data_IF_909720795349
#
_entry.id   IF_909720795349
#
_cell.length_a   1.000
_cell.length_b   1.000
_cell.length_c   1.000
_cell.angle_alpha   90.00
_cell.angle_beta   90.00
_cell.angle_gamma   90.00
#
_symmetry.space_group_name_H-M   'P 1'
#
loop_
_entity.id
_entity.type
_entity.pdbx_description
1 polymer ?
#
# COMPACT_ATOMS: atom_id res chain seq x y z
N UNK A 1 -11.15 4.79 2.09
CA UNK A 1 -11.22 4.53 3.12
C UNK A 1 -12.00 5.55 4.24
N UNK A 2 -11.44 6.54 3.96
CA UNK A 2 -11.64 8.25 4.75
C UNK A 2 -13.38 8.28 4.34
N UNK A 3 -14.33 7.91 5.20
CA UNK A 3 -15.80 7.71 4.78
C UNK A 3 -16.75 6.71 4.86
N UNK A 4 -15.84 5.40 5.16
CA UNK A 4 -16.27 4.42 5.17
C UNK A 4 -16.89 4.40 7.03
N UNK A 5 -18.34 3.75 7.49
CA UNK A 5 -19.02 3.95 8.26
C UNK A 5 -18.61 2.75 9.31
N UNK A 6 -18.63 2.83 10.53
CA UNK A 6 -18.34 2.21 11.80
C UNK A 6 -18.49 0.32 11.21
N UNK A 7 -20.12 0.64 11.12
CA UNK A 7 -20.53 -0.54 10.67
C UNK A 7 -20.01 -1.33 9.25
N UNK A 8 -19.38 -0.85 8.67
CA UNK A 8 -18.52 -1.40 7.21
C UNK A 8 -17.66 -2.09 8.12
N UNK A 9 -16.90 -1.30 9.16
CA UNK A 9 -15.40 -1.91 9.53
C UNK A 9 -15.97 -3.35 10.21
N UNK A 10 -16.99 -3.33 11.27
CA UNK A 10 -17.90 -4.11 11.93
C UNK A 10 -17.79 -5.17 10.86
N UNK A 11 -18.79 -5.22 9.78
CA UNK A 11 -19.02 -6.51 8.92
C UNK A 11 -17.47 -6.55 7.91
N UNK A 12 -16.78 -5.88 7.94
CA UNK A 12 -15.49 -6.71 7.11
C UNK A 12 -14.84 -7.55 8.03
N UNK A 13 -14.57 -6.61 10.08
CA UNK A 13 -14.39 -7.76 10.62
C UNK A 13 -14.93 -9.02 11.00
N UNK A 14 -16.30 -8.78 10.82
CA UNK A 14 -16.89 -10.30 11.05
C UNK A 14 -16.67 -11.06 9.74
N UNK A 15 -16.55 -10.51 8.53
CA UNK A 15 -16.27 -11.51 7.32
C UNK A 15 -15.05 -12.11 8.04
N UNK A 16 -13.85 -11.39 7.96
CA UNK A 16 -12.33 -11.87 8.39
C UNK A 16 -12.47 -12.97 9.22
N UNK A 17 -12.92 -12.61 10.75
CA UNK A 17 -13.26 -13.71 11.86
C UNK A 17 -13.66 -14.88 11.46
N UNK A 18 -15.15 -14.86 9.96
CA UNK A 18 -15.65 -16.16 9.81
C UNK A 18 -14.51 -16.89 8.99
N UNK A 19 -13.98 -16.14 8.16
CA UNK A 19 -12.78 -16.90 7.15
C UNK A 19 -11.44 -17.29 7.97
N UNK A 20 -11.46 -16.90 9.09
CA UNK A 20 -10.45 -17.64 10.00
C UNK A 20 -11.14 -18.68 10.83
N UNK A 21 -12.48 -18.65 10.74
CA UNK A 21 -12.96 -20.16 11.17
C UNK A 21 -13.74 -19.95 12.43
N UNK A 22 -14.28 -18.61 13.10
CA UNK A 22 -15.17 -18.44 13.66
C UNK A 22 -16.37 -18.84 13.85
N UNK A 23 -17.24 -19.58 14.72
CA UNK A 23 -18.46 -19.42 14.63
C UNK A 23 -19.57 -18.04 13.67
N UNK A 24 -20.44 -18.07 13.10
CA UNK A 24 -20.84 -16.79 12.78
C UNK A 24 -21.56 -15.88 13.16
N UNK A 25 -21.95 -16.73 14.50
CA UNK A 25 -22.54 -15.86 15.81
C UNK A 25 -21.99 -15.24 16.37
N UNK A 26 -20.72 -15.43 16.98
CA UNK A 26 -19.72 -15.19 17.81
C UNK A 26 -19.05 -14.39 16.92
N UNK A 27 -18.80 -14.16 15.74
CA UNK A 27 -18.07 -13.43 14.76
C UNK A 27 -18.83 -12.13 14.71
N UNK A 28 -19.89 -12.15 14.40
CA UNK A 28 -20.82 -10.98 14.72
C UNK A 28 -20.98 -10.21 15.87
N UNK A 29 -20.78 -11.04 17.26
CA UNK A 29 -21.06 -10.47 18.27
C UNK A 29 -19.28 -10.00 18.60
N UNK A 30 -18.17 -10.63 18.25
CA UNK A 30 -16.88 -9.54 18.80
C UNK A 30 -16.72 -9.15 17.50
N UNK A 31 -17.08 -8.47 16.40
CA UNK A 31 -16.45 -7.62 15.29
C UNK A 31 -16.59 -6.56 16.13
N UNK A 32 -17.74 -6.09 16.34
CA UNK A 32 -17.68 -4.20 16.61
C UNK A 32 -16.53 -4.21 17.96
N UNK A 33 -16.41 -4.94 19.15
CA UNK A 33 -14.86 -4.89 19.81
C UNK A 33 -13.76 -4.98 18.87
N UNK A 34 -13.44 -5.97 18.14
CA UNK A 34 -12.04 -5.94 17.21
C UNK A 34 -12.11 -4.99 16.07
N UNK A 35 -13.04 -4.59 15.26
CA UNK A 35 -12.69 -3.46 14.87
C UNK A 35 -12.42 -2.24 15.49
N UNK A 36 -12.99 -2.05 16.60
CA UNK A 36 -12.87 -0.94 17.43
C UNK A 36 -10.82 -0.83 17.63
N UNK A 37 -10.70 -1.84 18.59
CA UNK A 37 -9.42 -2.25 19.02
C UNK A 37 -8.65 -2.14 17.88
N UNK A 38 -9.15 -2.92 16.64
CA UNK A 38 -7.81 -2.20 15.72
C UNK A 38 -7.52 -1.12 15.09
N UNK A 39 -9.28 -0.22 15.11
CA UNK A 39 -8.66 1.40 15.12
C UNK A 39 -8.01 2.09 15.74
N UNK A 40 -8.35 1.86 16.53
CA UNK A 40 -7.82 2.41 18.11
C UNK A 40 -6.67 1.78 18.90
N UNK A 41 -6.16 1.18 19.04
CA UNK A 41 -5.75 0.51 19.99
C UNK A 41 -4.52 -0.02 19.37
N UNK A 42 -5.11 -0.98 18.40
CA UNK A 42 -3.59 -1.89 17.33
C UNK A 42 -2.16 -0.98 17.38
N UNK A 43 -1.21 -1.46 17.48
CA UNK A 43 0.07 -0.35 17.35
C UNK A 43 1.13 -1.97 17.02
N UNK A 44 0.88 -2.54 15.95
CA UNK A 44 2.05 -3.32 15.32
C UNK A 44 3.29 -2.57 15.49
N UNK A 45 4.52 -3.55 15.65
CA UNK A 45 5.51 -2.87 15.72
C UNK A 45 6.22 -3.56 14.35
N UNK A 46 6.67 -1.98 13.49
CA UNK A 46 7.10 -1.83 12.38
C UNK A 46 8.30 -2.98 12.09
N UNK A 47 8.01 -3.50 11.16
CA UNK A 47 9.14 -4.10 10.17
C UNK A 47 9.62 -4.17 9.36
N UNK A 48 11.20 -3.44 8.99
CA UNK A 48 11.68 -3.21 7.64
C UNK A 48 12.62 -4.67 7.28
N UNK A 49 11.97 -5.05 6.16
CA UNK A 49 12.99 -6.31 6.08
C UNK A 49 14.10 -5.84 5.14
N UNK A 50 15.01 -7.05 5.70
CA UNK A 50 16.71 -6.24 5.10
C UNK A 50 16.80 -5.94 3.83
N UNK A 51 15.93 -6.86 2.76
CA UNK A 51 16.16 -6.73 1.12
C UNK A 51 15.33 -5.42 0.68
N UNK A 52 14.69 -4.44 1.86
CA UNK A 52 14.35 -3.32 1.62
C UNK A 52 15.31 -2.43 1.19
N UNK A 53 16.41 -2.32 2.03
CA UNK A 53 17.53 -1.19 2.07
C UNK A 53 18.02 -1.50 0.55
N UNK A 54 18.77 -2.75 0.47
CA UNK A 54 19.41 -2.71 -0.40
C UNK A 54 18.89 -2.92 -1.52
N UNK A 55 17.81 -2.78 -2.18
CA UNK A 55 16.73 -2.80 -3.39
C UNK A 55 16.72 -1.11 -3.09
N UNK A 56 15.95 -0.21 -2.21
CA UNK A 56 16.10 1.40 -2.10
C UNK A 56 17.39 1.82 -2.27
N UNK A 57 18.41 0.96 -2.02
CA UNK A 57 19.85 2.28 -2.15
C UNK A 57 19.98 1.81 -3.71
N UNK A 58 20.16 0.35 -4.35
CA UNK A 58 20.59 0.01 -5.99
C UNK A 58 19.32 1.42 -6.66
N UNK A 59 17.93 1.35 -6.58
CA UNK A 59 17.39 2.50 -7.26
C UNK A 59 17.32 3.83 -6.97
N UNK A 60 17.82 3.67 -5.87
CA UNK A 60 18.23 5.39 -5.67
C UNK A 60 19.45 5.95 -6.14
N UNK A 61 20.68 5.22 -6.07
CA UNK A 61 22.37 5.25 -6.57
C UNK A 61 22.00 5.20 -8.29
N UNK A 62 21.26 4.50 -8.53
CA UNK A 62 20.64 4.50 -10.08
C UNK A 62 19.94 5.29 -10.90
N UNK A 63 19.59 6.39 -9.56
CA UNK A 63 19.24 7.92 -10.19
C UNK A 63 17.58 7.71 -10.75
N UNK A 64 17.09 6.77 -9.96
CA UNK A 64 15.25 6.36 -10.16
C UNK A 64 14.99 7.35 -8.96
N UNK A 65 14.33 8.41 -9.13
CA UNK A 65 13.32 9.17 -8.52
C UNK A 65 12.35 8.42 -7.62
N UNK A 66 12.56 8.43 -6.02
CA UNK A 66 10.94 7.64 -5.48
C UNK A 66 10.35 8.34 -4.56
N UNK A 67 8.94 8.07 -4.66
CA UNK A 67 8.06 8.56 -3.82
C UNK A 67 7.21 7.02 -3.05
N UNK A 68 6.53 7.72 -2.01
CA UNK A 68 5.48 6.75 -1.15
C UNK A 68 4.47 7.29 -1.14
N UNK A 69 3.03 6.67 -1.79
CA UNK A 69 1.51 7.80 -1.43
C UNK A 69 0.97 6.25 -0.59
N UNK A 70 0.06 6.44 0.36
CA UNK A 70 -0.49 5.48 0.92
C UNK A 70 -2.29 5.97 1.32
N UNK A 71 -3.13 4.96 1.39
CA UNK A 71 -4.73 5.29 2.06
C UNK A 71 -5.03 5.53 3.40
N UNK A 72 -3.65 6.31 4.15
CA UNK A 72 -3.40 6.94 5.28
C UNK A 72 -4.21 8.28 5.52
N UNK A 73 -4.86 8.88 6.30
CA UNK A 73 -5.16 9.47 7.04
C UNK A 73 -4.49 10.78 6.85
N UNK A 74 -3.76 11.07 8.15
CA UNK A 74 -2.42 11.40 8.51
C UNK A 74 -1.03 11.18 8.17
N UNK A 75 -0.32 12.58 7.77
CA UNK A 75 1.10 12.38 6.86
C UNK A 75 2.11 11.21 7.96
N UNK A 76 2.36 11.11 7.45
CA UNK A 76 3.33 9.77 8.21
C UNK A 76 4.98 10.01 7.96
N UNK A 77 5.63 10.91 7.43
CA UNK A 77 6.80 11.35 7.45
C UNK A 77 7.78 10.98 8.40
N UNK A 78 6.93 11.25 9.76
CA UNK A 78 7.93 11.01 11.04
C UNK A 78 8.25 9.64 10.75
N UNK A 79 7.20 8.80 10.64
CA UNK A 79 7.39 7.53 10.84
C UNK A 79 8.40 7.00 10.04
N UNK A 80 8.32 7.09 8.54
CA UNK A 80 9.76 7.14 7.43
C UNK A 80 11.04 7.33 8.03
N UNK A 81 10.78 8.56 8.80
CA UNK A 81 12.70 8.95 9.54
C UNK A 81 12.98 8.15 10.66
N UNK A 82 11.85 7.73 11.50
CA UNK A 82 12.16 6.26 12.47
C UNK A 82 12.49 5.66 12.22
N UNK A 83 11.98 4.68 11.04
CA UNK A 83 12.37 3.73 10.30
C UNK A 83 13.89 4.21 9.73
N UNK A 84 14.08 5.53 9.14
CA UNK A 84 15.24 5.44 8.08
C UNK A 84 14.58 5.73 6.71
N UNK A 85 13.57 5.38 6.33
CA UNK A 85 13.48 5.24 4.85
C UNK A 85 13.19 6.54 4.76
N UNK A 86 12.90 7.75 5.24
CA UNK A 86 12.68 8.80 4.33
C UNK A 86 13.88 9.31 3.27
N UNK A 87 14.93 8.85 3.53
CA UNK A 87 16.29 9.42 2.45
C UNK A 87 16.07 9.27 1.27
N UNK A 88 15.32 7.87 1.45
CA UNK A 88 15.29 6.99 -0.42
C UNK A 88 13.85 7.82 -0.80
N UNK A 89 13.02 8.71 -0.47
CA UNK A 89 12.18 9.34 -0.91
C UNK A 89 11.59 10.76 -1.27
N UNK A 90 11.30 11.24 -2.24
CA UNK A 90 11.22 12.65 -2.55
C UNK A 90 9.83 12.86 -1.72
N UNK A 91 9.02 12.74 -1.34
CA UNK A 91 8.02 12.60 -0.79
C UNK A 91 7.36 11.33 0.02
N UNK A 92 6.37 11.77 0.91
CA UNK A 92 5.34 10.51 1.33
C UNK A 92 3.93 11.40 1.45
N UNK A 93 3.21 10.58 0.40
CA UNK A 93 1.96 11.51 0.54
C UNK A 93 0.68 10.40 1.32
N UNK A 94 0.31 11.18 1.94
CA UNK A 94 -1.20 10.59 2.83
C UNK A 94 -2.20 11.04 1.89
N UNK A 95 -3.11 10.07 1.48
CA UNK A 95 -3.98 10.26 0.85
C UNK A 95 -5.78 11.19 1.66
N UNK A 96 -5.02 11.40 3.02
CA UNK A 96 -5.85 12.39 3.43
C UNK A 96 -5.12 13.92 3.37
N UNK A 97 -4.54 14.21 3.11
CA UNK A 97 -3.57 15.38 2.79
C UNK A 97 -4.21 16.04 1.64
N UNK A 98 -4.57 15.11 -0.19
CA UNK A 98 -5.48 15.91 -0.82
C UNK A 98 -6.80 15.35 -0.98
N UNK A 99 -7.25 14.45 0.23
CA UNK A 99 -8.52 14.08 0.08
C UNK A 99 -9.05 13.17 -1.16
N UNK A 100 -8.22 12.12 -0.99
CA UNK A 100 -8.09 11.57 -2.52
C UNK A 100 -7.69 9.96 -2.48
N UNK A 101 -7.89 9.05 -2.27
CA UNK A 101 -7.62 7.68 -1.97
C UNK A 101 -7.91 6.52 -3.03
N UNK A 102 -6.66 6.28 -2.87
CA UNK A 102 -6.63 4.55 -4.05
C UNK A 102 -7.57 3.86 -3.69
N UNK A 103 -8.62 3.54 -5.07
CA UNK A 103 -7.77 3.46 -6.25
C UNK A 103 -8.37 4.50 -7.24
N UNK A 104 -8.65 5.94 -6.43
CA UNK A 104 -8.91 7.27 -6.85
C UNK A 104 -7.77 7.73 -8.63
N UNK A 105 -7.95 8.01 -9.03
CA UNK A 105 -6.84 8.53 -10.37
C UNK A 105 -5.47 9.57 -9.70
N UNK A 106 -7.11 11.37 -8.63
CA UNK A 106 -5.91 12.03 -8.54
C UNK A 106 -4.86 12.24 -7.92
N UNK A 107 -4.60 10.75 -6.42
CA UNK A 107 -4.00 10.30 -5.98
C UNK A 107 -2.44 10.25 -6.73
N UNK A 108 -2.97 9.31 -7.77
CA UNK A 108 -1.81 8.69 -8.54
C UNK A 108 -1.39 10.30 -9.32
N UNK A 109 -2.12 10.81 -9.59
CA UNK A 109 -1.97 12.07 -10.75
C UNK A 109 -0.91 13.17 -9.88
N UNK A 110 -1.09 13.56 -8.80
CA UNK A 110 -0.30 14.13 -7.76
C UNK A 110 0.91 13.20 -7.54
N UNK A 111 1.09 12.72 -7.39
CA UNK A 111 2.22 11.30 -6.98
C UNK A 111 2.65 11.67 -8.68
N UNK A 112 2.61 11.53 -9.31
CA UNK A 112 3.47 11.49 -10.73
C UNK A 112 4.00 13.40 -10.83
N UNK A 113 3.01 14.30 -10.30
CA UNK A 113 3.09 15.94 -10.44
C UNK A 113 4.75 16.02 -9.45
N UNK A 114 4.75 15.46 -8.22
CA UNK A 114 5.71 15.50 -7.30
C UNK A 114 6.87 14.94 -7.67
N UNK A 115 6.61 13.48 -8.52
CA UNK A 115 8.10 13.41 -9.36
C UNK A 115 8.70 13.91 -10.71
N UNK A 116 7.86 14.90 -10.94
CA UNK A 116 7.86 15.45 -12.40
C UNK A 116 7.82 14.16 -13.21
N UNK A 117 7.33 13.68 -13.42
CA UNK A 117 7.10 12.04 -14.31
C UNK A 117 5.77 12.21 -15.43
N UNK A 118 5.85 10.87 -15.76
CA UNK A 118 5.07 10.67 -16.40
C UNK A 118 3.94 9.32 -16.09
N UNK A 119 2.79 8.74 -16.60
CA UNK A 119 2.29 7.62 -16.03
C UNK A 119 3.39 6.13 -16.46
N UNK A 120 3.19 6.70 -18.41
CA UNK A 120 3.49 5.64 -18.71
C UNK A 120 5.26 5.38 -18.29
N UNK A 121 5.88 6.34 -17.66
CA UNK A 121 7.65 5.65 -17.46
C UNK A 121 7.50 5.79 -15.97
N UNK A 122 6.56 5.38 -15.14
CA UNK A 122 6.12 5.21 -13.84
C UNK A 122 6.06 3.85 -12.95
N UNK A 123 6.41 3.00 -12.39
CA UNK A 123 6.38 1.95 -11.76
C UNK A 123 5.36 2.16 -10.83
N UNK A 124 4.33 1.30 -10.12
CA UNK A 124 3.66 1.37 -8.98
C UNK A 124 3.78 0.43 -8.32
N UNK A 125 4.17 0.30 -7.19
CA UNK A 125 4.29 -0.73 -6.64
C UNK A 125 3.54 -0.93 -5.34
N UNK A 126 2.57 -2.16 -5.20
CA UNK A 126 1.76 -2.33 -4.57
C UNK A 126 1.26 -3.85 -3.73
N UNK A 127 0.74 -3.91 -2.67
CA UNK A 127 0.44 -5.45 -2.42
C UNK A 127 -1.28 -5.29 -1.94
N UNK A 128 -1.90 -4.15 -2.38
CA UNK A 128 -3.36 -4.28 -2.18
C UNK A 128 -4.03 -4.30 -4.37
N UNK A 129 -4.28 -5.60 -4.84
CA UNK A 129 -4.99 -5.56 -6.03
C UNK A 129 -5.55 -4.42 -6.37
N UNK A 130 -7.12 -4.05 -5.56
CA UNK A 130 -7.98 -3.27 -6.35
C UNK A 130 -7.39 -1.60 -5.68
N UNK A 131 -6.99 -1.39 -4.39
CA UNK A 131 -6.36 -0.22 -4.79
C UNK A 131 -5.18 0.72 -5.38
N UNK A 132 -4.59 -1.09 -5.56
CA UNK A 132 -2.96 0.12 -5.65
C UNK A 132 -2.87 -0.46 -7.54
N UNK A 133 -3.00 -1.82 -7.99
CA UNK A 133 -3.28 -2.43 -9.13
C UNK A 133 -3.92 -1.56 -10.06
N UNK A 134 -4.82 -1.85 -9.71
CA UNK A 134 -6.31 -1.12 -10.61
C UNK A 134 -5.96 0.14 -10.56
N UNK A 135 -6.12 0.96 -9.93
CA UNK A 135 -5.73 2.01 -9.22
C UNK A 135 -5.12 2.53 -9.87
N UNK A 136 -3.69 2.54 -9.85
CA UNK A 136 -2.31 2.61 -11.29
C UNK A 136 -2.45 1.98 -12.39
N UNK A 137 -2.85 1.35 -12.53
CA UNK A 137 -3.29 1.19 -13.85
C UNK A 137 -4.10 1.92 -14.65
N UNK A 138 -5.43 1.89 -14.12
CA UNK A 138 -6.94 3.22 -14.35
C UNK A 138 -6.04 4.36 -14.52
N UNK A 139 -5.10 4.98 -14.18
CA UNK A 139 -4.35 6.30 -13.67
C UNK A 139 -3.37 6.63 -15.08
N UNK A 140 -2.94 5.12 -15.67
CA UNK A 140 -2.09 5.20 -16.93
C UNK A 140 -0.94 4.75 -16.04
N UNK A 141 -0.26 4.67 -15.06
CA UNK A 141 1.14 3.63 -14.44
C UNK A 141 1.23 2.04 -14.72
N UNK A 142 2.29 2.39 -14.57
CA UNK A 142 2.77 0.28 -14.92
C UNK A 142 2.98 -0.06 -13.48
N UNK A 143 1.72 -0.96 -13.22
CA UNK A 143 1.43 -1.49 -12.32
C UNK A 143 2.57 -2.68 -11.88
N UNK A 144 3.08 -2.97 -10.56
CA UNK A 144 3.66 -4.26 -9.67
C UNK A 144 2.73 -4.41 -8.95
N UNK A 145 2.44 -6.08 -8.87
CA UNK A 145 1.78 -6.45 -7.63
C UNK A 145 3.32 -7.08 -6.68
N UNK A 146 3.10 -6.96 -5.28
CA UNK A 146 4.03 -7.43 -4.56
C UNK A 146 2.44 -8.18 -3.61
N UNK A 147 3.11 -9.51 -3.91
CA UNK A 147 2.00 -10.88 -3.21
C UNK A 147 3.47 -12.08 -3.29
N UNK A 148 4.09 -11.81 -1.32
CA UNK A 148 4.89 -12.99 -0.87
C UNK A 148 3.78 -14.06 -1.16
N UNK A 149 2.40 -14.33 -0.33
CA UNK A 149 2.03 -15.44 -0.35
C UNK A 149 1.03 -15.97 -1.60
N UNK A 150 1.15 -15.64 -2.49
CA UNK A 150 0.48 -16.33 -3.62
C UNK A 150 -0.89 -16.21 -4.19
N UNK A 151 -1.65 -14.98 -3.42
CA UNK A 151 -2.87 -15.05 -3.29
C UNK A 151 -3.32 -14.34 -4.99
N UNK A 152 -2.81 -13.98 -5.49
CA UNK A 152 -3.10 -13.10 -6.73
C UNK A 152 -2.79 -13.73 -8.18
N UNK A 153 -3.14 -15.13 -8.20
CA UNK A 153 -2.43 -16.42 -9.46
C UNK A 153 -2.99 -15.35 -10.70
N UNK A 154 -4.47 -15.04 -10.61
CA UNK A 154 -4.85 -14.07 -12.18
C UNK A 154 -4.67 -12.98 -12.46
N UNK A 155 -3.45 -12.70 -11.63
CA UNK A 155 -3.27 -11.29 -11.66
C UNK A 155 -2.54 -11.20 -12.98
N UNK A 156 -3.02 -9.54 -13.85
CA UNK A 156 -2.56 -9.41 -15.20
C UNK A 156 -1.68 -8.25 -15.47
N UNK A 157 -0.85 -8.00 -14.51
CA UNK A 157 0.28 -7.17 -14.00
C UNK A 157 1.70 -8.26 -13.84
N UNK A 158 2.81 -7.86 -13.69
CA UNK A 158 3.99 -8.34 -13.33
C UNK A 158 3.60 -8.42 -11.79
N UNK A 159 4.03 -9.86 -11.09
CA UNK A 159 4.11 -10.00 -9.28
C UNK A 159 5.50 -10.42 -9.61
N UNK A 160 5.65 -9.65 -8.01
CA UNK A 160 6.99 -9.92 -7.50
C UNK A 160 6.49 -10.53 -5.70
N UNK A 161 7.16 -11.80 -5.52
CA UNK A 161 7.33 -11.91 -4.23
C UNK A 161 7.90 -10.92 -3.03
N UNK A 162 8.45 -10.45 -3.23
CA UNK A 162 9.93 -9.36 -1.97
C UNK A 162 9.76 -8.50 -3.14
N UNK A 163 10.07 -7.07 -2.93
CA UNK A 163 10.78 -6.03 -3.26
C UNK A 163 12.33 -6.30 -4.29
N UNK A 164 13.11 -6.98 -3.79
CA UNK A 164 14.00 -7.14 -4.30
C UNK A 164 14.18 -7.81 -5.78
N UNK A 165 13.12 -8.31 -5.93
CA UNK A 165 12.77 -8.82 -7.04
C UNK A 165 11.89 -8.11 -8.23
N UNK A 166 12.16 -7.02 -7.53
CA UNK A 166 11.80 -5.13 -8.48
C UNK A 166 12.94 -5.11 -9.71
N UNK A 167 14.05 -5.40 -9.08
CA UNK A 167 15.12 -5.32 -10.07
C UNK A 167 15.31 -6.18 -11.20
N UNK A 168 14.65 -7.72 -11.34
CA UNK A 168 14.70 -8.09 -12.17
C UNK A 168 13.74 -7.61 -13.12
N UNK A 169 12.61 -7.36 -12.82
CA UNK A 169 11.90 -6.45 -13.76
C UNK A 169 12.17 -5.44 -14.93
N UNK A 170 12.91 -4.46 -13.97
CA UNK A 170 13.73 -3.14 -14.27
C UNK A 170 14.74 -2.99 -15.26
N UNK A 171 15.65 -4.84 -15.17
CA UNK A 171 16.83 -4.93 -16.08
C UNK A 171 16.26 -5.36 -17.69
N UNK A 172 15.24 -5.73 -17.99
CA UNK A 172 14.30 -5.94 -18.96
C UNK A 172 14.30 -5.03 -19.55
#
# INVERSE_FOLDING_TARGET
YAGLSEEFWDYYTALTLLRFGCPDAQAQALAPQVSQYMLNDYRPVDHVPAEVWETLTLLKDAGFPMGVASNRRNPYLEQLNTLGLAPFFQFALAAGEINSWKPEPAIFQHALALLDTRPEHTLYVGDNYYADILGASNAGLRPVLLDPAGLFPEATCPVIPSLDALIDIMSC
#
